data_IF_125107992341
#
_entry.id   IF_125107992341
#
_cell.length_a   1.000
_cell.length_b   1.000
_cell.length_c   1.000
_cell.angle_alpha   90.00
_cell.angle_beta   90.00
_cell.angle_gamma   90.00
#
_symmetry.space_group_name_H-M   'P 1'
#
loop_
_entity.id
_entity.type
_entity.pdbx_description
1 polymer ?
#
# COMPACT_ATOMS: atom_id res chain seq x y z
N UNK A 1 26.90 -2.32 29.56
CA UNK A 1 25.34 -2.28 29.58
C UNK A 1 24.94 -1.55 28.43
N UNK A 2 23.70 -2.68 27.89
CA UNK A 2 23.15 -2.05 26.35
C UNK A 2 22.22 -3.31 25.90
N UNK A 3 21.99 -4.01 26.55
CA UNK A 3 21.41 -6.08 26.29
C UNK A 3 19.78 -5.01 26.19
N UNK A 4 19.39 -4.58 26.80
CA UNK A 4 17.78 -3.94 26.52
C UNK A 4 17.56 -3.48 24.82
N UNK A 5 18.81 -1.92 24.64
CA UNK A 5 18.71 -1.03 23.62
C UNK A 5 18.94 -1.79 22.93
N UNK A 6 19.75 -2.84 22.52
CA UNK A 6 19.79 -4.22 21.34
C UNK A 6 18.74 -4.91 20.91
N UNK A 7 17.91 -5.15 22.13
CA UNK A 7 16.77 -6.27 22.12
C UNK A 7 15.25 -5.34 21.65
N UNK A 8 15.37 -3.80 22.18
CA UNK A 8 14.44 -3.16 21.56
C UNK A 8 14.02 -2.49 20.42
N UNK A 9 15.24 -2.16 19.96
CA UNK A 9 15.75 -1.91 18.91
C UNK A 9 15.49 -2.98 17.60
N UNK A 10 16.26 -3.92 17.91
CA UNK A 10 16.00 -5.67 17.14
C UNK A 10 14.56 -5.81 16.71
N UNK A 11 13.54 -5.57 17.89
CA UNK A 11 11.86 -5.53 17.79
C UNK A 11 11.45 -5.08 17.17
N UNK A 12 11.85 -3.38 17.11
CA UNK A 12 11.28 -2.27 16.09
C UNK A 12 11.58 -2.73 14.74
N UNK A 13 12.69 -2.93 14.77
CA UNK A 13 13.06 -2.96 13.26
C UNK A 13 12.11 -4.15 12.61
N UNK A 14 12.22 -5.32 13.12
CA UNK A 14 11.56 -6.51 13.06
C UNK A 14 9.87 -6.60 12.82
N UNK A 15 9.46 -5.28 13.83
CA UNK A 15 7.99 -4.62 13.20
C UNK A 15 7.97 -3.93 12.56
N UNK A 16 8.82 -3.01 11.95
CA UNK A 16 9.02 -2.14 10.84
C UNK A 16 9.13 -2.74 9.28
N UNK A 17 10.00 -3.62 9.48
CA UNK A 17 9.87 -5.31 8.35
C UNK A 17 8.54 -5.60 7.91
N UNK A 18 7.71 -6.19 9.05
CA UNK A 18 6.52 -6.98 8.92
C UNK A 18 5.48 -6.21 8.48
N UNK A 19 5.77 -4.19 9.08
CA UNK A 19 4.71 -3.45 8.56
C UNK A 19 4.74 -3.11 6.96
N UNK A 20 5.91 -3.03 6.50
CA UNK A 20 6.22 -2.45 5.02
C UNK A 20 6.01 -3.75 4.17
N UNK A 21 6.07 -5.20 4.88
CA UNK A 21 5.20 -6.24 3.96
C UNK A 21 3.78 -6.38 3.80
N UNK A 22 2.66 -5.90 4.69
CA UNK A 22 1.34 -5.69 5.01
C UNK A 22 1.31 -4.19 4.06
N UNK A 23 1.89 -3.77 3.59
CA UNK A 23 1.88 -2.36 2.97
C UNK A 23 1.82 -2.77 1.23
N UNK A 24 3.12 -3.67 0.86
CA UNK A 24 3.69 -4.53 -0.62
C UNK A 24 2.34 -4.95 -0.36
N UNK A 25 1.47 -6.08 0.50
CA UNK A 25 0.37 -7.09 -0.16
C UNK A 25 -0.50 -5.83 -0.24
N UNK A 26 -1.03 -4.65 0.77
CA UNK A 26 -2.17 -3.56 0.32
C UNK A 26 -1.39 -2.88 -1.43
N UNK A 27 -0.33 -2.97 -1.48
CA UNK A 27 -0.23 -2.24 -2.97
C UNK A 27 -0.71 -3.83 -4.61
N UNK A 28 -0.62 -4.92 -4.09
CA UNK A 28 -0.93 -5.85 -4.37
C UNK A 28 -2.19 -6.16 -4.69
N UNK A 29 -3.18 -5.90 -3.78
CA UNK A 29 -4.83 -5.70 -3.60
C UNK A 29 -5.52 -4.61 -4.28
N UNK A 30 -4.60 -3.65 -4.50
CA UNK A 30 -4.95 -2.29 -5.24
C UNK A 30 -4.85 -2.47 -6.87
N UNK A 31 -3.87 -3.20 -7.12
CA UNK A 31 -3.33 -3.36 -8.51
C UNK A 31 -4.49 -4.26 -8.98
N UNK A 32 -4.87 -5.48 -8.11
CA UNK A 32 -6.20 -6.51 -8.30
C UNK A 32 -7.59 -5.51 -8.44
N UNK A 33 -7.70 -4.39 -7.60
CA UNK A 33 -9.00 -3.84 -7.63
C UNK A 33 -9.10 -3.00 -9.28
N UNK A 34 -8.23 -2.45 -9.61
CA UNK A 34 -7.82 -1.46 -10.80
C UNK A 34 -7.93 -2.59 -12.13
N UNK A 35 -7.37 -3.82 -11.72
CA UNK A 35 -7.66 -4.69 -13.09
C UNK A 35 -9.42 -5.20 -13.21
N UNK A 36 -10.00 -5.39 -12.01
CA UNK A 36 -11.38 -5.44 -12.30
C UNK A 36 -12.26 -4.28 -12.41
N UNK A 37 -11.69 -3.18 -12.02
CA UNK A 37 -12.37 -2.13 -11.99
C UNK A 37 -12.00 -1.53 -13.79
N UNK A 38 -10.92 -1.77 -14.39
CA UNK A 38 -10.96 -1.78 -15.92
C UNK A 38 -11.88 -2.73 -16.68
N UNK A 39 -11.67 -4.38 -15.95
CA UNK A 39 -13.15 -5.13 -16.35
C UNK A 39 -14.62 -4.81 -16.45
N UNK A 40 -14.76 -4.44 -15.22
CA UNK A 40 -16.07 -3.78 -15.33
C UNK A 40 -16.86 -2.36 -15.62
N UNK A 41 -15.67 -1.80 -16.43
CA UNK A 41 -15.89 -0.97 -17.33
C UNK A 41 -15.88 -1.33 -19.16
N UNK A 42 -14.94 -2.07 -18.89
CA UNK A 42 -15.02 -3.20 -20.44
C UNK A 42 -15.87 -3.62 -20.85
N UNK A 43 -16.85 -3.98 -19.92
CA UNK A 43 -18.17 -4.87 -20.15
C UNK A 43 -19.26 -3.97 -19.55
N UNK A 44 -19.35 -2.73 -19.94
CA UNK A 44 -19.92 -1.34 -19.20
C UNK A 44 -20.89 -1.47 -18.56
N UNK A 45 -20.58 -2.68 -17.71
CA UNK A 45 -20.69 -2.63 -15.56
C UNK A 45 -21.10 -1.23 -14.98
N UNK A 46 -20.30 -0.06 -15.27
CA UNK A 46 -20.07 0.99 -14.89
C UNK A 46 -20.18 2.14 -16.07
N UNK A 47 -20.73 3.03 -15.92
CA UNK A 47 -19.96 4.51 -16.18
C UNK A 47 -19.08 4.82 -16.51
N UNK A 48 -18.41 5.33 -17.51
CA UNK A 48 -17.39 6.33 -17.36
C UNK A 48 -16.64 7.71 -16.28
N UNK A 49 -17.82 8.01 -16.07
CA UNK A 49 -18.35 8.82 -14.81
C UNK A 49 -17.09 7.79 -13.77
N UNK A 50 -17.92 7.08 -13.25
CA UNK A 50 -18.25 6.43 -12.00
C UNK A 50 -16.51 5.69 -12.28
N UNK A 51 -16.23 5.44 -13.26
CA UNK A 51 -14.83 4.53 -13.34
C UNK A 51 -13.88 5.67 -13.07
N UNK A 52 -13.88 7.10 -13.97
CA UNK A 52 -12.57 7.99 -13.73
C UNK A 52 -13.06 8.34 -12.00
N UNK A 53 -14.00 8.30 -11.46
CA UNK A 53 -14.04 8.52 -9.74
C UNK A 53 -12.66 7.29 -9.45
N UNK A 54 -13.37 6.16 -9.15
CA UNK A 54 -13.12 5.38 -8.67
C UNK A 54 -11.39 4.74 -9.16
N UNK A 55 -11.22 5.20 -10.31
CA UNK A 55 -9.61 5.38 -11.13
C UNK A 55 -8.50 6.04 -10.18
N UNK A 56 -9.05 7.48 -10.29
CA UNK A 56 -9.02 8.71 -9.65
C UNK A 56 -8.26 8.19 -7.70
N UNK A 57 -9.39 7.50 -7.07
CA UNK A 57 -9.06 7.14 -5.83
C UNK A 57 -8.32 6.20 -5.21
N UNK A 58 -7.91 5.28 -6.48
CA UNK A 58 -7.27 4.16 -6.59
C UNK A 58 -5.66 4.66 -6.81
N UNK A 59 -5.88 6.10 -7.50
CA UNK A 59 -4.35 6.45 -7.93
C UNK A 59 -3.69 7.23 -6.58
N UNK A 60 -4.78 7.96 -5.92
CA UNK A 60 -4.34 8.27 -4.35
C UNK A 60 -4.11 7.16 -3.31
N UNK A 61 -4.70 6.47 -3.25
CA UNK A 61 -4.48 5.20 -2.39
C UNK A 61 -3.22 4.83 -2.72
N UNK A 62 -2.99 4.55 -3.95
CA UNK A 62 -1.93 3.89 -4.60
C UNK A 62 -0.38 4.69 -3.61
N UNK A 63 -0.78 5.93 -4.26
CA UNK A 63 0.43 7.55 -4.04
C UNK A 63 0.85 7.13 -2.02
N UNK A 64 -0.46 7.06 -1.63
CA UNK A 64 -0.25 7.09 -0.33
C UNK A 64 0.44 6.07 0.37
N UNK A 65 -0.06 4.78 -0.06
CA UNK A 65 0.93 3.70 0.57
C UNK A 65 2.36 3.70 -0.02
N UNK A 66 2.98 4.07 -1.03
CA UNK A 66 4.02 4.17 -2.20
C UNK A 66 5.08 4.96 -1.09
N UNK A 67 3.72 6.40 -0.27
CA UNK A 67 5.05 7.26 0.26
C UNK A 67 5.49 6.76 1.52
N UNK A 68 4.56 6.13 2.19
CA UNK A 68 4.85 5.61 3.47
C UNK A 68 5.34 4.63 4.01
N UNK A 69 5.29 3.56 2.69
CA UNK A 69 6.73 2.20 2.63
C UNK A 69 8.02 3.13 2.09
N UNK A 70 8.21 4.27 1.31
CA UNK A 70 9.49 5.27 1.61
C UNK A 70 9.93 5.80 2.61
N UNK A 71 9.08 6.47 3.59
CA UNK A 71 9.17 6.67 4.91
C UNK A 71 9.32 6.10 5.58
N UNK A 72 8.97 4.60 6.26
CA UNK A 72 9.60 3.50 6.94
C UNK A 72 11.05 2.94 6.42
N UNK A 73 11.47 3.10 4.64
CA UNK A 73 12.80 2.97 4.65
C UNK A 73 13.43 3.73 5.08
N UNK A 74 13.23 5.07 5.08
CA UNK A 74 14.30 5.96 5.88
C UNK A 74 14.02 5.96 6.87
N UNK A 75 13.53 5.67 7.66
CA UNK A 75 13.43 5.97 9.41
C UNK A 75 14.14 4.70 9.94
N UNK A 76 15.26 3.91 9.03
CA UNK A 76 15.78 2.51 9.07
C UNK A 76 17.66 2.93 9.29
#
# INVERSE_FOLDING_TARGET
VNRFSNLSEGAAKSSVKDFARFLEMAIGSVNELETTLIVAKNIQFISDETFKRYENEIIEIRKMITKFIESLKSDI
#
